data_IF_615314293122
#
_entry.id   IF_615314293122
#
_cell.length_a   1.000
_cell.length_b   1.000
_cell.length_c   1.000
_cell.angle_alpha   90.00
_cell.angle_beta   90.00
_cell.angle_gamma   90.00
#
_symmetry.space_group_name_H-M   'P 1'
#
loop_
_entity.id
_entity.type
_entity.pdbx_description
1 polymer ?
#
# COMPACT_ATOMS: atom_id res chain seq x y z
N UNK A 1 7.30 20.42 -26.31
CA UNK A 1 7.15 19.91 -24.55
C UNK A 1 5.83 19.49 -24.03
N UNK A 2 5.06 18.33 -24.33
CA UNK A 2 3.98 17.76 -24.07
C UNK A 2 3.87 17.95 -22.49
N UNK A 3 3.00 19.14 -21.99
CA UNK A 3 2.51 19.45 -20.58
C UNK A 3 1.60 18.26 -20.25
N UNK A 4 2.33 16.88 -19.47
CA UNK A 4 1.43 16.07 -19.03
C UNK A 4 0.82 16.73 -17.74
N UNK A 5 -0.42 17.19 -17.73
CA UNK A 5 -0.84 17.61 -16.82
C UNK A 5 -2.09 16.36 -16.26
N UNK A 6 -1.98 16.45 -14.67
CA UNK A 6 -3.02 15.25 -14.01
C UNK A 6 -3.75 15.52 -14.34
N UNK A 7 -4.84 14.02 -14.72
CA UNK A 7 -6.35 14.09 -14.86
C UNK A 7 -6.93 13.72 -13.74
N UNK A 8 -7.92 14.04 -13.01
CA UNK A 8 -8.92 13.16 -12.40
C UNK A 8 -9.91 12.43 -12.97
N UNK A 9 -10.17 11.15 -12.70
CA UNK A 9 -10.98 10.24 -12.73
C UNK A 9 -11.95 9.88 -11.83
N UNK A 10 -13.15 9.22 -11.60
CA UNK A 10 -13.51 8.86 -11.05
C UNK A 10 -13.69 7.22 -11.50
N UNK A 11 -13.53 6.13 -10.93
CA UNK A 11 -13.71 4.84 -11.17
C UNK A 11 -15.07 4.11 -10.83
N UNK A 12 -16.16 4.77 -11.49
CA UNK A 12 -17.42 4.30 -10.95
C UNK A 12 -17.92 3.40 -11.18
N UNK A 13 -17.67 2.46 -11.49
CA UNK A 13 -17.58 0.82 -12.14
C UNK A 13 -17.12 0.06 -10.83
N UNK A 14 -16.23 0.93 -10.13
CA UNK A 14 -15.71 0.56 -8.54
C UNK A 14 -16.91 0.82 -7.70
N UNK A 15 -17.41 -0.22 -6.96
CA UNK A 15 -18.52 -0.33 -5.97
C UNK A 15 -17.40 -0.10 -4.22
N UNK A 16 -17.17 1.08 -3.80
CA UNK A 16 -17.66 2.09 -4.40
C UNK A 16 -17.40 2.52 -4.70
N UNK A 17 -17.88 4.10 -5.48
CA UNK A 17 -16.71 4.47 -6.47
C UNK A 17 -15.69 5.55 -6.19
N UNK A 18 -14.71 5.00 -6.79
CA UNK A 18 -13.54 4.89 -6.54
C UNK A 18 -12.90 6.53 -6.85
N UNK A 19 -12.62 7.45 -6.29
CA UNK A 19 -11.59 9.08 -6.93
C UNK A 19 -10.56 8.89 -7.31
N UNK A 20 -9.46 8.93 -8.22
CA UNK A 20 -8.32 8.86 -8.25
C UNK A 20 -7.88 10.04 -9.10
N UNK A 21 -6.55 10.13 -9.14
CA UNK A 21 -5.80 11.31 -9.99
C UNK A 21 -4.61 10.57 -10.79
N UNK A 22 -4.36 10.69 -11.62
CA UNK A 22 -3.59 9.17 -12.74
C UNK A 22 -2.72 10.84 -13.39
N UNK A 23 -1.29 10.70 -12.85
CA UNK A 23 0.06 11.44 -13.36
C UNK A 23 0.21 10.51 -15.09
N UNK A 24 0.12 10.77 -16.11
CA UNK A 24 0.40 9.77 -17.24
C UNK A 24 1.76 10.07 -18.31
N UNK A 25 2.97 9.89 -18.38
CA UNK A 25 3.73 10.58 -18.41
C UNK A 25 4.64 9.63 -19.83
N UNK A 26 3.78 8.16 -20.43
CA UNK A 26 3.53 7.11 -20.95
C UNK A 26 3.61 7.83 -22.70
N UNK A 27 4.63 7.46 -23.44
CA UNK A 27 3.83 7.44 -25.09
C UNK A 27 2.77 6.75 -25.37
N UNK A 28 1.93 7.24 -26.44
CA UNK A 28 0.60 6.17 -27.18
C UNK A 28 1.44 5.01 -27.38
N UNK A 29 0.74 3.91 -27.04
CA UNK A 29 0.86 2.56 -27.48
C UNK A 29 2.53 1.90 -26.55
N UNK A 30 2.79 2.34 -25.69
CA UNK A 30 4.32 1.61 -24.93
C UNK A 30 3.25 0.95 -23.71
N UNK A 31 4.22 -0.56 -23.61
CA UNK A 31 4.14 -1.03 -22.41
C UNK A 31 5.03 -1.08 -21.31
N UNK A 32 4.97 0.86 -21.00
CA UNK A 32 5.06 1.39 -19.79
C UNK A 32 4.23 0.65 -18.71
N UNK A 33 4.99 0.99 -17.13
CA UNK A 33 4.08 0.50 -16.34
C UNK A 33 3.12 1.34 -15.86
N UNK A 34 2.13 0.59 -15.51
CA UNK A 34 0.96 1.59 -14.01
C UNK A 34 0.97 1.56 -12.90
N UNK A 35 1.71 2.49 -11.86
CA UNK A 35 1.32 2.00 -10.81
C UNK A 35 0.30 2.53 -9.88
N UNK A 36 -0.10 2.05 -9.15
CA UNK A 36 -1.42 2.21 -8.44
C UNK A 36 -0.93 2.06 -6.76
N UNK A 37 -1.33 3.34 -6.77
CA UNK A 37 -0.72 3.81 -5.52
C UNK A 37 -2.24 3.39 -4.01
N UNK A 38 -1.52 3.04 -3.42
CA UNK A 38 -2.58 2.56 -1.90
C UNK A 38 -2.37 3.62 -0.49
N UNK A 39 -2.63 4.24 -0.22
CA UNK A 39 -2.23 5.77 0.73
C UNK A 39 -2.08 4.76 2.44
N UNK A 40 -1.39 5.55 3.14
CA UNK A 40 -1.43 5.26 4.34
C UNK A 40 -2.48 5.27 5.21
N UNK A 41 -2.92 4.69 6.35
CA UNK A 41 -3.97 4.65 7.10
C UNK A 41 -4.16 6.30 7.36
N UNK A 42 -5.93 6.69 7.14
CA UNK A 42 -6.49 7.91 7.10
C UNK A 42 -5.66 9.28 6.33
N UNK A 43 -4.96 9.09 5.69
CA UNK A 43 -4.12 10.03 4.59
C UNK A 43 -4.78 10.23 3.06
N UNK A 44 -5.12 11.00 2.93
CA UNK A 44 -5.49 11.42 1.31
C UNK A 44 -5.02 10.83 0.57
N UNK A 45 -5.03 10.45 -0.55
CA UNK A 45 -4.25 9.76 -1.80
C UNK A 45 -3.29 10.97 -2.29
N UNK A 46 -4.17 12.19 -2.72
CA UNK A 46 -3.50 13.46 -2.63
C UNK A 46 -2.32 13.64 -2.46
N UNK A 47 -2.10 13.40 -1.02
CA UNK A 47 -0.91 13.98 -0.42
C UNK A 47 0.09 13.06 -1.23
N UNK A 48 -0.01 12.13 -1.64
CA UNK A 48 1.03 11.34 -2.51
C UNK A 48 1.50 11.77 -4.44
N UNK A 49 1.24 13.15 -4.62
CA UNK A 49 0.76 13.88 -5.82
C UNK A 49 2.33 14.31 -6.35
N UNK A 50 3.14 14.60 -5.14
CA UNK A 50 4.32 14.64 -5.85
C UNK A 50 5.38 13.09 -5.96
N UNK A 51 5.11 12.42 -5.27
CA UNK A 51 5.70 10.96 -5.47
C UNK A 51 5.03 10.40 -6.55
N UNK A 52 3.39 10.46 -6.87
CA UNK A 52 3.34 9.71 -8.47
C UNK A 52 4.00 10.63 -9.72
N UNK A 53 4.03 11.66 -9.36
CA UNK A 53 4.61 12.55 -10.77
C UNK A 53 5.83 12.52 -10.83
N UNK A 54 6.39 12.16 -9.90
CA UNK A 54 8.49 12.04 -9.97
C UNK A 54 8.19 10.08 -10.63
N UNK A 55 7.19 9.47 -9.82
CA UNK A 55 7.61 8.62 -10.14
C UNK A 55 7.51 8.04 -12.10
N UNK A 56 5.64 8.21 -12.16
CA UNK A 56 5.32 8.41 -13.13
C UNK A 56 6.48 8.83 -14.58
N UNK A 57 6.91 10.37 -14.20
CA UNK A 57 7.85 10.65 -14.94
C UNK A 57 9.09 9.89 -15.38
N UNK A 58 9.94 9.32 -14.30
CA UNK A 58 11.08 9.10 -14.00
C UNK A 58 11.22 7.11 -14.58
N UNK A 59 9.81 6.76 -14.87
CA UNK A 59 9.71 5.65 -15.80
C UNK A 59 8.68 5.49 -17.09
N UNK A 60 8.76 6.98 -17.55
CA UNK A 60 7.78 7.23 -18.75
C UNK A 60 6.80 5.99 -18.71
N UNK A 61 5.38 5.96 -17.59
CA UNK A 61 4.98 5.19 -16.87
C UNK A 61 3.70 5.99 -16.81
N UNK A 62 2.83 5.44 -16.03
CA UNK A 62 1.66 6.33 -15.20
C UNK A 62 1.73 6.02 -13.83
N UNK A 63 1.26 6.70 -13.08
CA UNK A 63 0.94 6.72 -11.78
C UNK A 63 -0.79 7.01 -11.08
N UNK A 64 -1.37 6.23 -10.72
CA UNK A 64 -2.78 6.47 -9.92
C UNK A 64 -2.03 6.61 -8.54
N UNK A 65 -3.48 7.68 -8.07
CA UNK A 65 -3.36 7.82 -6.61
C UNK A 65 -4.97 7.69 -6.59
N UNK A 66 -5.01 6.74 -5.88
CA UNK A 66 -6.81 6.07 -5.76
C UNK A 66 -6.95 6.37 -4.05
N UNK A 67 -7.95 7.18 -3.65
CA UNK A 67 -8.28 7.23 -2.30
C UNK A 67 -8.92 5.41 -1.72
N UNK A 68 -8.66 5.35 -0.77
CA UNK A 68 -9.25 3.93 -0.07
C UNK A 68 -10.46 4.38 0.53
N UNK A 69 -11.42 3.28 0.43
CA UNK A 69 -12.74 3.36 0.96
C UNK A 69 -12.99 4.38 2.77
N UNK A 70 -13.50 5.13 2.52
CA UNK A 70 -13.35 5.93 4.31
C UNK A 70 -12.07 7.15 3.84
N UNK A 71 -11.30 7.03 3.11
CA UNK A 71 -10.59 8.19 3.46
C UNK A 71 -10.50 9.10 1.57
N UNK A 72 -9.90 10.20 2.20
CA UNK A 72 -9.56 11.33 1.27
C UNK A 72 -10.95 11.94 0.35
N UNK A 73 -11.39 11.45 -0.72
CA UNK A 73 -12.61 11.92 -1.42
C UNK A 73 -13.45 10.85 -1.41
N UNK A 74 -13.34 9.81 -0.95
CA UNK A 74 -14.21 8.39 -0.54
C UNK A 74 -15.86 8.98 -0.23
N UNK A 75 -16.25 8.61 -1.18
CA UNK A 75 -17.88 8.65 -0.69
C UNK A 75 -18.41 7.96 0.40
N UNK A 76 -17.88 7.44 1.18
CA UNK A 76 -17.79 6.47 1.98
C UNK A 76 -17.29 7.01 3.27
N UNK A 77 -17.96 7.45 4.16
CA UNK A 77 -17.15 8.14 5.11
C UNK A 77 -17.57 7.28 6.87
N UNK A 78 -16.75 7.16 7.29
CA UNK A 78 -16.89 6.68 8.69
C UNK A 78 -17.95 6.91 9.95
N UNK A 79 -18.00 8.18 9.75
CA UNK A 79 -18.66 8.86 10.82
C UNK A 79 -20.08 8.55 10.59
N UNK A 80 -20.69 8.39 9.28
CA UNK A 80 -22.11 8.22 8.70
C UNK A 80 -22.49 6.68 8.56
N UNK A 81 -21.55 5.94 9.73
CA UNK A 81 -22.67 4.44 10.03
C UNK A 81 -21.49 3.60 9.09
N UNK A 82 -20.57 3.79 8.45
CA UNK A 82 -20.11 2.85 7.17
C UNK A 82 -19.73 1.93 7.78
N UNK A 83 -19.40 0.31 7.73
CA UNK A 83 -19.63 -0.91 8.27
C UNK A 83 -18.37 -1.42 7.45
N UNK A 84 -17.73 -0.79 6.85
CA UNK A 84 -16.63 -1.69 5.82
C UNK A 84 -15.32 -2.45 6.84
N UNK A 85 -14.62 -2.88 6.86
CA UNK A 85 -13.33 -3.82 7.09
C UNK A 85 -12.46 -4.09 6.29
N UNK A 86 -11.46 -4.84 6.88
CA UNK A 86 -10.02 -5.30 5.58
C UNK A 86 -11.39 -5.62 4.21
N UNK A 87 -12.13 -7.00 5.01
CA UNK A 87 -12.53 -7.60 3.81
C UNK A 87 -12.98 -6.99 2.89
N UNK A 88 -13.41 -6.31 2.72
CA UNK A 88 -14.52 -4.80 1.82
C UNK A 88 -13.18 -4.24 0.73
N UNK A 89 -11.66 -4.32 1.63
CA UNK A 89 -11.40 -3.34 0.91
C UNK A 89 -10.34 -4.19 0.15
N UNK A 90 -9.68 -5.24 0.78
CA UNK A 90 -8.77 -5.96 0.48
C UNK A 90 -9.63 -7.41 -1.07
N UNK A 91 -10.53 -8.02 -0.49
CA UNK A 91 -11.15 -8.97 -1.39
C UNK A 91 -12.29 -8.08 -2.73
N UNK A 92 -12.90 -7.10 -2.45
CA UNK A 92 -13.67 -6.32 -3.37
C UNK A 92 -12.68 -4.69 -3.78
N UNK A 93 -12.57 -4.08 -3.07
CA UNK A 93 -12.34 -2.61 -3.30
C UNK A 93 -11.22 -2.94 -4.47
N UNK A 94 -9.79 -2.62 -3.97
CA UNK A 94 -8.63 -3.02 -4.78
C UNK A 94 -8.44 -4.12 -5.71
N UNK A 95 -9.11 -5.02 -5.54
CA UNK A 95 -9.10 -5.94 -7.05
C UNK A 95 -10.02 -5.15 -8.24
N UNK A 96 -11.00 -4.98 -7.97
CA UNK A 96 -11.97 -4.03 -8.52
C UNK A 96 -10.83 -2.98 -9.24
N UNK A 97 -10.78 -2.31 -8.53
CA UNK A 97 -9.22 -0.98 -9.04
C UNK A 97 -8.39 -1.45 -9.89
N UNK A 98 -8.12 -2.54 -9.40
CA UNK A 98 -7.02 -3.46 -10.78
C UNK A 98 -7.66 -3.34 -11.97
N UNK A 99 -8.74 -4.28 -11.71
CA UNK A 99 -9.33 -4.31 -13.18
C UNK A 99 -9.65 -3.30 -13.70
N UNK A 100 -10.26 -2.08 -13.28
CA UNK A 100 -10.57 -0.83 -13.95
C UNK A 100 -9.82 -0.07 -14.57
N UNK A 101 -8.44 -0.48 -13.44
CA UNK A 101 -6.97 0.52 -13.78
C UNK A 101 -6.30 -0.49 -15.13
N UNK A 102 -6.54 -1.97 -15.51
CA UNK A 102 -6.07 -2.67 -16.15
C UNK A 102 -6.70 -2.23 -17.62
N UNK A 103 -8.32 -2.20 -17.77
CA UNK A 103 -8.85 -1.94 -18.42
C UNK A 103 -8.55 -0.59 -19.07
N UNK A 104 -8.05 0.31 -18.78
CA UNK A 104 -7.64 1.87 -18.58
C UNK A 104 -6.30 1.52 -19.90
N UNK A 105 -5.55 0.30 -19.29
CA UNK A 105 -4.02 0.49 -19.82
C UNK A 105 -3.77 -0.52 -20.23
N UNK A 106 -4.27 -1.38 -21.45
CA UNK A 106 -4.33 -2.54 -21.72
C UNK A 106 -3.35 -3.02 -22.25
N UNK A 107 -2.52 -4.12 -21.74
CA UNK A 107 -1.44 -5.05 -22.19
C UNK A 107 -0.10 -4.25 -21.21
N UNK A 108 -0.37 -3.28 -20.11
CA UNK A 108 0.74 -2.83 -19.56
C UNK A 108 1.15 -3.76 -18.43
N UNK A 109 2.10 -3.59 -18.00
CA UNK A 109 2.14 -4.52 -16.16
C UNK A 109 1.54 -3.55 -15.23
N UNK A 110 0.95 -4.03 -14.76
CA UNK A 110 0.67 -3.09 -13.10
C UNK A 110 1.37 -3.32 -11.79
N UNK A 111 1.57 -2.57 -11.66
CA UNK A 111 2.43 -2.59 -10.22
C UNK A 111 2.04 -2.06 -8.72
N UNK A 112 1.27 -2.56 -7.56
CA UNK A 112 0.92 -2.24 -6.27
C UNK A 112 1.59 -1.03 -5.62
N UNK A 113 1.64 -0.29 -5.23
CA UNK A 113 2.59 0.82 -4.53
C UNK A 113 1.80 0.63 -3.02
N UNK A 114 2.26 0.68 -1.82
CA UNK A 114 1.53 0.59 -0.57
C UNK A 114 2.24 1.26 0.33
N UNK A 115 1.87 2.45 1.02
CA UNK A 115 2.66 2.66 1.89
C UNK A 115 1.98 2.39 3.24
N UNK A 116 2.44 2.14 4.30
CA UNK A 116 2.15 1.90 5.08
C UNK A 116 0.93 0.51 5.72
N UNK A 117 -0.05 1.01 6.03
CA UNK A 117 -1.44 0.31 6.07
C UNK A 117 -1.54 0.12 4.11
N UNK A 118 -1.33 1.24 3.08
CA UNK A 118 -1.83 0.85 2.18
C UNK A 118 -0.98 -0.25 1.74
N UNK A 119 0.29 -0.71 2.23
CA UNK A 119 1.31 -2.24 2.06
C UNK A 119 0.60 -2.96 2.86
N UNK A 120 0.11 -3.10 3.64
CA UNK A 120 -0.65 -4.50 4.34
C UNK A 120 -1.97 -4.58 3.37
N UNK A 121 -2.57 -3.56 3.06
CA UNK A 121 -3.58 -3.75 2.43
C UNK A 121 -3.49 -4.48 0.57
N UNK A 122 -2.66 -3.96 0.35
CA UNK A 122 -2.24 -4.26 -0.98
C UNK A 122 -1.70 -5.38 -0.63
N UNK A 123 -0.58 -5.86 0.26
CA UNK A 123 0.00 -7.30 0.31
C UNK A 123 -1.44 -8.35 0.02
N UNK A 124 -2.34 -8.19 1.45
CA UNK A 124 -3.27 -8.92 1.51
C UNK A 124 -4.53 -9.07 0.15
N UNK A 125 -4.69 -8.36 -0.89
CA UNK A 125 -5.17 -7.71 -1.83
C UNK A 125 -4.71 -9.02 -2.78
N UNK A 126 -3.46 -8.78 -2.96
CA UNK A 126 -2.31 -9.67 -4.10
C UNK A 126 -2.90 -11.03 -4.31
N UNK A 127 -3.30 -11.18 -2.72
CA UNK A 127 -3.96 -12.96 -2.29
C UNK A 127 -4.92 -12.75 -3.74
N UNK A 128 -5.91 -12.21 -3.84
CA UNK A 128 -7.27 -12.26 -4.76
C UNK A 128 -6.63 -12.02 -6.48
N UNK A 129 -5.35 -10.84 -6.40
CA UNK A 129 -5.42 -9.91 -7.64
C UNK A 129 -3.81 -10.57 -8.44
N UNK A 130 -3.01 -11.43 -7.51
CA UNK A 130 -1.88 -11.70 -8.02
C UNK A 130 -1.49 -11.92 -9.74
N UNK A 131 -2.54 -12.62 -10.62
CA UNK A 131 -2.36 -12.90 -11.98
C UNK A 131 -2.42 -11.58 -12.49
N UNK A 132 -2.86 -10.34 -11.86
CA UNK A 132 -3.00 -9.32 -12.68
C UNK A 132 -2.04 -8.21 -12.68
N UNK A 133 -0.89 -8.44 -11.47
CA UNK A 133 -0.07 -7.72 -10.92
C UNK A 133 1.34 -8.05 -11.45
N UNK A 134 2.12 -7.53 -12.25
CA UNK A 134 3.68 -7.72 -12.31
C UNK A 134 4.57 -7.69 -10.59
N UNK A 135 4.27 -6.58 -9.77
CA UNK A 135 4.27 -7.08 -8.63
C UNK A 135 3.39 -6.19 -7.51
N UNK A 136 4.55 -5.70 -6.06
CA UNK A 136 4.30 -4.99 -5.59
C UNK A 136 5.68 -4.47 -5.00
N UNK A 137 5.12 -3.00 -4.55
CA UNK A 137 5.98 -2.12 -3.75
C UNK A 137 5.46 -1.55 -2.49
N UNK A 138 6.56 -2.23 -1.29
CA UNK A 138 5.84 -1.68 0.09
C UNK A 138 6.88 -0.68 0.19
N UNK A 139 6.48 0.84 0.32
CA UNK A 139 7.05 1.75 1.08
C UNK A 139 6.85 2.15 2.66
N UNK A 140 7.70 1.97 3.71
CA UNK A 140 7.37 1.96 5.03
C UNK A 140 6.34 1.68 5.72
N UNK A 141 6.46 0.43 5.24
CA UNK A 141 5.20 -0.99 5.31
C UNK A 141 5.76 -2.03 6.37
N UNK A 142 4.91 -2.40 7.31
CA UNK A 142 5.22 -3.80 8.09
C UNK A 142 3.80 -3.99 8.95
N UNK A 143 4.42 -4.85 9.58
CA UNK A 143 2.76 -5.78 10.60
C UNK A 143 2.33 -4.24 11.58
N UNK A 144 1.61 -4.21 12.00
CA UNK A 144 1.05 -3.20 13.48
C UNK A 144 1.58 -3.99 14.72
N UNK A 145 1.94 -5.25 14.33
CA UNK A 145 2.05 -5.83 15.89
C UNK A 145 3.32 -5.65 16.48
N UNK A 146 2.43 -5.26 17.75
CA UNK A 146 3.38 -4.36 18.69
C UNK A 146 4.85 -4.72 19.57
N UNK A 147 4.73 -6.43 19.56
CA UNK A 147 6.25 -6.96 19.54
C UNK A 147 6.91 -6.70 18.45
N UNK A 148 6.94 -6.55 17.04
CA UNK A 148 7.70 -6.23 16.45
C UNK A 148 8.38 -4.92 16.11
N UNK A 149 8.31 -3.93 17.60
CA UNK A 149 8.60 -2.90 18.08
C UNK A 149 10.21 -3.39 18.65
N UNK A 150 11.11 -2.28 18.78
CA UNK A 150 12.01 -2.61 19.86
C UNK A 150 11.62 -2.91 21.19
N UNK A 151 12.61 -4.03 21.64
CA UNK A 151 11.75 -3.96 23.09
C UNK A 151 11.49 -3.16 24.03
N UNK A 152 12.30 -1.73 24.03
CA UNK A 152 11.96 -0.87 24.59
C UNK A 152 10.75 -0.37 25.02
N UNK A 153 10.04 -0.48 23.49
CA UNK A 153 8.89 0.77 23.29
C UNK A 153 7.82 -0.31 22.87
N UNK A 154 7.80 -1.78 23.68
CA UNK A 154 6.96 -2.35 23.28
C UNK A 154 5.71 -2.54 24.17
N UNK A 155 5.97 -1.91 25.40
CA UNK A 155 5.30 -2.01 26.49
C UNK A 155 4.22 -0.55 25.66
N UNK A 156 4.70 0.29 25.32
CA UNK A 156 3.93 1.88 24.97
C UNK A 156 3.55 1.14 23.47
N UNK A 157 3.58 0.72 22.91
CA UNK A 157 2.97 0.22 21.72
C UNK A 157 2.52 -0.79 22.08
N UNK A 158 2.27 -1.55 22.94
CA UNK A 158 1.11 -2.60 23.50
C UNK A 158 0.01 -1.72 24.18
N UNK A 159 0.39 -0.89 24.90
CA UNK A 159 -0.93 0.24 25.65
C UNK A 159 -1.43 0.79 23.96
N UNK A 160 -0.68 1.49 23.56
CA UNK A 160 -1.51 2.15 22.29
C UNK A 160 -2.40 1.55 21.63
N UNK A 161 -2.38 0.39 21.04
CA UNK A 161 -2.83 -0.76 20.73
C UNK A 161 -3.90 -1.05 21.50
N UNK A 162 -3.70 -1.52 22.70
CA UNK A 162 -5.24 -1.46 23.75
C UNK A 162 -5.87 -0.46 23.69
N UNK A 163 -5.66 0.71 23.75
CA UNK A 163 -6.54 1.82 23.95
C UNK A 163 -7.12 2.16 22.96
N UNK A 164 -6.21 1.97 21.34
CA UNK A 164 -6.80 1.93 20.04
C UNK A 164 -8.20 1.15 20.32
N UNK A 165 -8.00 -0.48 20.16
CA UNK A 165 -9.22 -1.36 20.32
C UNK A 165 -10.11 -1.00 21.51
N UNK A 166 -10.04 -0.56 22.44
CA UNK A 166 -10.77 0.00 23.30
C UNK A 166 -12.20 0.75 22.85
N UNK A 167 -11.27 2.19 22.65
CA UNK A 167 -11.91 2.82 21.59
C UNK A 167 -12.83 2.83 20.90
N UNK A 168 -12.09 1.76 20.05
CA UNK A 168 -12.76 1.28 18.75
C UNK A 168 -14.04 0.59 19.05
N UNK A 169 -13.82 -0.45 20.36
CA UNK A 169 -15.09 -1.44 20.49
C UNK A 169 -15.69 -0.09 21.09
N UNK A 170 -16.16 0.54 22.06
CA UNK A 170 -17.30 1.62 22.58
C UNK A 170 -18.11 2.90 21.95
N UNK A 171 -17.14 3.00 20.76
CA UNK A 171 -17.49 3.91 20.23
C UNK A 171 -18.03 3.62 18.52
N UNK A 172 -19.26 4.38 18.12
CA UNK A 172 -19.77 4.06 16.80
C UNK A 172 -18.61 3.72 15.70
N UNK A 173 -17.50 4.78 15.38
CA UNK A 173 -16.55 4.64 14.93
C UNK A 173 -15.48 4.93 15.64
N UNK A 174 -14.14 4.80 15.41
CA UNK A 174 -12.78 5.43 15.66
C UNK A 174 -12.72 6.94 15.66
N UNK A 175 -13.03 7.71 15.79
CA UNK A 175 -12.04 9.08 15.85
C UNK A 175 -11.29 9.87 15.84
N UNK A 176 -9.98 9.22 14.89
CA UNK A 176 -8.95 9.03 14.93
C UNK A 176 -8.46 10.29 14.88
N UNK A 177 -8.81 11.49 14.24
CA UNK A 177 -8.58 12.95 13.69
C UNK A 177 -8.40 13.30 15.03
N UNK A 178 -9.59 13.34 15.73
CA UNK A 178 -9.35 14.03 17.62
C UNK A 178 -7.74 12.81 18.21
N UNK A 179 -7.36 11.97 18.12
CA UNK A 179 -6.65 11.07 19.20
C UNK A 179 -5.26 11.28 17.96
N UNK A 180 -4.93 11.95 16.95
CA UNK A 180 -3.78 11.95 16.41
C UNK A 180 -3.24 10.39 15.81
N UNK A 181 -4.20 9.79 15.41
CA UNK A 181 -3.52 8.47 14.92
C UNK A 181 -4.75 7.81 14.04
N UNK A 182 -4.51 7.57 12.65
CA UNK A 182 -5.23 6.83 12.04
C UNK A 182 -6.08 7.84 11.42
N UNK A 183 -7.08 8.64 11.67
CA UNK A 183 -8.05 9.35 10.80
C UNK A 183 -9.09 9.16 11.18
N UNK A 184 -10.41 9.12 10.89
CA UNK A 184 -11.97 8.73 11.62
C UNK A 184 -12.02 7.38 10.57
N UNK A 185 -12.22 6.20 11.22
CA UNK A 185 -11.99 4.84 10.54
C UNK A 185 -13.11 3.86 11.23
N UNK A 186 -13.56 3.25 10.72
CA UNK A 186 -14.91 2.71 11.15
C UNK A 186 -14.63 1.61 12.04
N UNK A 187 -15.23 1.46 12.94
CA UNK A 187 -15.63 0.16 13.67
C UNK A 187 -14.61 -1.41 13.58
N UNK A 188 -15.17 -1.89 12.44
CA UNK A 188 -15.05 -3.25 11.91
C UNK A 188 -13.31 -2.91 11.26
N UNK A 189 -13.18 -2.10 9.95
CA UNK A 189 -11.36 -2.03 9.98
C UNK A 189 -10.71 -2.14 10.93
N UNK A 190 -10.90 -0.76 12.30
CA UNK A 190 -10.13 -0.94 13.49
C UNK A 190 -10.26 -2.36 13.97
N UNK A 191 -10.95 -3.38 14.28
CA UNK A 191 -11.11 -4.29 15.00
C UNK A 191 -10.11 -5.54 14.06
N UNK A 192 -9.74 -5.45 12.54
CA UNK A 192 -9.19 -6.57 12.03
C UNK A 192 -7.71 -5.49 12.17
N UNK A 193 -7.17 -4.10 12.39
CA UNK A 193 -6.17 -3.36 12.35
C UNK A 193 -5.41 -4.22 13.58
N UNK A 194 -6.43 -4.37 14.96
CA UNK A 194 -6.51 -4.46 16.21
C UNK A 194 -5.71 -5.83 16.77
N UNK A 195 -6.69 -6.31 15.55
CA UNK A 195 -6.14 -7.95 16.38
C UNK A 195 -4.78 -8.45 15.56
N UNK A 196 -4.54 -7.71 13.89
CA UNK A 196 -3.38 -7.81 13.82
C UNK A 196 -2.31 -7.28 14.81
N UNK A 197 -2.59 -5.91 14.88
CA UNK A 197 -1.56 -4.97 15.75
C UNK A 197 -1.38 -6.07 17.23
N UNK A 198 -2.33 -6.75 17.63
CA UNK A 198 -2.15 -7.82 19.09
C UNK A 198 -1.23 -9.17 18.58
N UNK A 199 -1.75 -9.51 17.58
CA UNK A 199 -1.50 -11.03 17.66
C UNK A 199 -0.38 -11.11 16.34
N UNK A 200 -0.21 -10.31 15.53
CA UNK A 200 0.96 -10.45 14.45
C UNK A 200 0.24 -10.81 13.36
N UNK A 201 -1.30 -11.62 13.47
CA UNK A 201 -1.74 -12.69 12.19
C UNK A 201 -2.32 -11.27 11.74
N UNK A 202 -3.30 -11.89 9.98
CA UNK A 202 -4.15 -11.37 9.32
C UNK A 202 -5.68 -12.57 9.65
N UNK A 203 -6.23 -11.82 10.60
CA UNK A 203 -7.27 -12.64 10.47
C UNK A 203 -8.51 -11.47 10.43
N UNK A 204 -9.31 -11.77 9.37
CA UNK A 204 -9.46 -10.85 8.85
C UNK A 204 -12.23 -11.15 8.79
N UNK A 205 -12.32 -10.45 9.80
CA UNK A 205 -13.61 -10.51 9.69
C UNK A 205 -14.35 -10.32 8.38
N UNK A 206 -15.47 -11.95 8.20
CA UNK A 206 -16.07 -12.01 6.74
C UNK A 206 -15.50 -12.29 5.86
N UNK A 207 -13.82 -12.96 5.82
CA UNK A 207 -13.24 -13.95 4.71
C UNK A 207 -13.43 -15.38 6.05
N UNK A 208 -13.12 -16.24 4.56
CA UNK A 208 -13.04 -17.66 4.71
C UNK A 208 -11.42 -18.04 4.44
N UNK A 209 -10.55 -17.48 3.85
CA UNK A 209 -9.36 -17.55 3.82
C UNK A 209 -8.19 -17.28 4.90
N UNK A 210 -7.66 -18.36 4.41
CA UNK A 210 -6.54 -18.16 5.50
C UNK A 210 -5.28 -17.42 5.12
N UNK A 211 -5.27 -16.00 5.63
CA UNK A 211 -4.29 -15.03 5.20
C UNK A 211 -3.01 -15.24 5.23
N UNK A 212 -2.64 -16.07 5.83
CA UNK A 212 -1.42 -16.47 6.63
C UNK A 212 -0.45 -17.74 5.86
N UNK A 213 -1.49 -18.54 5.51
CA UNK A 213 -1.08 -19.72 4.26
C UNK A 213 -1.41 -18.95 3.07
N UNK A 214 -2.26 -18.15 2.69
CA UNK A 214 -2.33 -17.79 1.07
C UNK A 214 -1.88 -16.96 0.82
N UNK A 215 -0.98 -15.72 2.32
CA UNK A 215 0.51 -15.30 1.58
C UNK A 215 1.73 -16.30 1.99
N UNK A 216 2.14 -16.87 2.55
CA UNK A 216 3.00 -17.96 1.71
C UNK A 216 3.59 -18.65 1.09
N UNK A 217 2.18 -18.73 0.38
CA UNK A 217 1.90 -19.47 -1.01
C UNK A 217 1.73 -18.50 -2.33
N UNK A 218 1.39 -17.10 -1.87
CA UNK A 218 1.72 -16.05 -2.63
C UNK A 218 3.38 -15.92 -3.37
N UNK A 219 3.27 -15.73 -5.09
CA UNK A 219 4.50 -16.04 -5.63
C UNK A 219 4.05 -14.46 -6.50
N UNK A 220 5.37 -13.63 -6.43
CA UNK A 220 4.92 -12.22 -6.72
C UNK A 220 5.94 -11.43 -6.21
N UNK A 221 7.03 -10.87 -7.16
CA UNK A 221 8.18 -9.61 -7.43
C UNK A 221 7.71 -8.99 -5.76
N UNK A 222 8.34 -8.28 -5.11
CA UNK A 222 8.41 -7.29 -4.18
C UNK A 222 9.78 -6.77 -3.95
N UNK A 223 9.39 -5.79 -3.80
CA UNK A 223 10.28 -4.24 -3.58
C UNK A 223 9.85 -4.17 -1.74
N UNK A 224 10.60 -3.87 -1.26
CA UNK A 224 10.25 -3.40 0.23
C UNK A 224 11.41 -2.18 0.24
N UNK A 225 10.81 -0.96 0.56
CA UNK A 225 11.64 0.59 0.48
C UNK A 225 11.55 0.69 1.99
N UNK A 226 12.18 1.00 3.13
CA UNK A 226 12.44 0.97 4.11
C UNK A 226 12.77 2.19 4.99
N UNK A 227 12.30 2.95 5.72
CA UNK A 227 13.03 4.24 5.91
C UNK A 227 13.99 4.05 7.35
N UNK A 228 15.31 4.56 7.38
CA UNK A 228 15.43 4.80 8.47
C UNK A 228 15.55 5.40 9.39
N UNK A 229 15.07 4.87 11.03
CA UNK A 229 14.86 5.72 11.78
C UNK A 229 13.32 6.19 11.79
N UNK A 230 12.31 5.61 11.42
CA UNK A 230 11.20 5.26 10.80
C UNK A 230 10.49 4.59 11.96
N UNK A 231 10.01 5.61 13.00
CA UNK A 231 9.40 4.93 14.53
C UNK A 231 7.38 4.31 14.22
N UNK A 232 7.29 4.67 13.16
CA UNK A 232 5.67 3.98 12.89
C UNK A 232 5.73 2.32 12.12
N UNK A 233 7.28 2.76 11.20
CA UNK A 233 7.61 1.37 10.75
C UNK A 233 8.67 0.70 11.19
N UNK A 234 9.29 0.39 11.98
CA UNK A 234 10.02 0.00 12.19
C UNK A 234 10.78 -1.61 11.36
N UNK A 235 12.04 -1.37 11.55
CA UNK A 235 12.27 -2.62 10.65
C UNK A 235 12.29 -3.80 10.83
N UNK A 236 11.94 -4.18 12.20
CA UNK A 236 11.39 -5.54 12.89
C UNK A 236 9.64 -5.46 12.28
N UNK A 237 8.98 -4.72 12.33
CA UNK A 237 7.72 -4.36 11.65
C UNK A 237 7.75 -4.94 10.12
N UNK A 238 8.47 -4.31 9.22
CA UNK A 238 8.91 -5.13 7.84
C UNK A 238 9.69 -6.39 7.94
N UNK A 239 9.98 -6.62 8.98
CA UNK A 239 10.55 -8.09 8.61
C UNK A 239 9.16 -9.15 9.25
N UNK A 240 8.88 -8.62 10.00
CA UNK A 240 7.84 -9.99 9.93
C UNK A 240 6.80 -9.91 9.09
N UNK A 241 6.49 -8.88 8.18
CA UNK A 241 5.58 -8.74 7.26
C UNK A 241 5.72 -9.53 6.35
N UNK A 242 7.11 -9.25 5.75
CA UNK A 242 8.12 -10.13 4.64
C UNK A 242 7.92 -11.62 5.05
N UNK A 243 8.21 -11.87 6.30
CA UNK A 243 8.39 -13.02 6.74
C UNK A 243 7.20 -14.31 6.55
N UNK A 244 5.94 -13.19 6.04
CA UNK A 244 4.50 -14.55 5.55
C UNK A 244 4.69 -14.23 4.27
N UNK A 245 6.16 -14.11 3.70
CA UNK A 245 5.68 -13.80 2.17
C UNK A 245 6.85 -14.76 1.38
N UNK A 246 6.80 -16.06 2.10
CA UNK A 246 7.73 -16.96 1.39
C UNK A 246 8.23 -17.55 0.28
N UNK A 247 7.17 -17.69 -0.41
CA UNK A 247 7.32 -17.97 -1.82
C UNK A 247 7.58 -16.66 -2.81
N UNK A 248 7.80 -15.43 -2.35
CA UNK A 248 7.87 -14.20 -3.28
C UNK A 248 9.29 -13.60 -3.72
N UNK A 249 9.46 -13.41 -4.23
CA UNK A 249 10.78 -12.75 -4.64
C UNK A 249 11.17 -11.57 -3.75
N UNK A 250 11.63 -11.34 -2.83
CA UNK A 250 11.62 -10.25 -2.07
C UNK A 250 12.82 -9.10 -2.55
N UNK A 251 12.98 -8.16 -2.75
CA UNK A 251 14.37 -7.11 -2.62
C UNK A 251 13.82 -6.12 -1.71
N UNK A 252 14.90 -6.04 -0.65
CA UNK A 252 14.77 -5.12 0.26
C UNK A 252 15.95 -4.11 0.52
N UNK A 253 15.40 -2.83 0.38
CA UNK A 253 16.20 -1.40 0.41
C UNK A 253 16.07 -0.52 1.64
N UNK A 254 16.83 0.10 2.06
CA UNK A 254 16.99 0.65 3.45
C UNK A 254 17.85 2.15 2.86
N UNK A 255 16.37 3.75 2.78
CA UNK A 255 17.22 4.58 2.52
C UNK A 255 16.65 5.62 3.98
N UNK A 256 17.71 6.98 3.60
CA UNK A 256 17.85 7.93 4.64
C UNK A 256 16.41 8.19 4.62
N UNK A 257 16.15 8.31 5.66
CA UNK A 257 14.89 9.22 5.77
C UNK A 257 14.59 10.72 5.28
N UNK A 258 13.90 11.67 5.00
CA UNK A 258 14.13 13.16 5.09
C UNK A 258 13.77 13.44 6.28
N UNK A 259 14.79 14.55 6.62
CA UNK A 259 14.67 15.17 7.94
C UNK A 259 13.53 15.82 8.36
N UNK A 260 13.16 15.53 9.61
CA UNK A 260 11.53 16.13 10.05
C UNK A 260 11.97 16.83 11.54
N UNK A 261 10.73 17.57 11.83
CA UNK A 261 10.86 18.51 13.30
C UNK A 261 10.32 17.43 14.38
N UNK A 262 9.65 16.24 14.02
CA UNK A 262 9.13 15.19 14.57
C UNK A 262 9.26 13.96 14.47
N UNK A 263 9.75 12.96 15.23
CA UNK A 263 10.17 11.78 14.18
C UNK A 263 9.24 10.92 13.74
N UNK A 264 7.83 11.13 14.00
CA UNK A 264 6.63 10.15 13.41
C UNK A 264 6.62 11.01 11.98
N UNK A 265 7.28 12.15 11.89
CA UNK A 265 6.69 13.02 10.15
C UNK A 265 7.97 11.91 9.15
N UNK A 266 8.75 11.24 10.25
CA UNK A 266 9.80 11.19 8.78
C UNK A 266 9.50 9.70 8.04
N UNK A 267 7.85 8.49 8.94
CA UNK A 267 7.26 7.73 8.05
C UNK A 267 6.38 8.85 6.96
N UNK A 268 6.10 9.59 6.98
CA UNK A 268 5.37 10.44 5.86
C UNK A 268 6.28 11.28 4.96
N UNK A 269 7.31 12.15 5.28
CA UNK A 269 7.92 12.93 4.83
C UNK A 269 8.89 12.90 2.72
N UNK A 270 8.84 11.28 3.10
CA UNK A 270 9.42 10.76 1.78
C UNK A 270 8.57 10.99 1.08
N UNK A 271 7.02 10.71 1.01
CA UNK A 271 6.11 11.22 0.26
C UNK A 271 6.36 13.13 -0.86
N UNK A 272 6.53 13.78 0.17
CA UNK A 272 6.80 14.99 -0.67
C UNK A 272 8.05 15.43 -1.47
N UNK A 273 9.38 14.19 -0.95
CA UNK A 273 10.41 14.74 -1.40
C UNK A 273 11.17 12.96 -1.91
N UNK A 274 10.60 12.91 -3.11
CA UNK A 274 10.60 11.22 -3.27
C UNK A 274 11.45 10.85 -3.93
N UNK A 275 12.62 11.58 -4.15
CA UNK A 275 13.85 11.16 -4.87
C UNK A 275 14.31 9.93 -5.12
N UNK A 276 14.55 9.54 -3.30
CA UNK A 276 15.44 8.68 -3.14
C UNK A 276 14.53 7.11 -3.19
N UNK A 277 13.17 7.16 -3.04
CA UNK A 277 12.12 6.09 -2.91
C UNK A 277 12.02 5.38 -4.32
N UNK A 278 11.57 6.99 -5.65
CA UNK A 278 11.77 6.86 -6.91
C UNK A 278 13.24 6.37 -7.06
N UNK A 279 14.11 6.34 -6.90
CA UNK A 279 15.37 5.56 -7.57
C UNK A 279 15.42 4.29 -7.24
N UNK A 280 15.05 4.06 -6.04
CA UNK A 280 14.68 2.50 -5.87
C UNK A 280 13.94 1.80 -6.82
N UNK A 281 12.57 2.13 -6.60
CA UNK A 281 12.06 1.82 -8.07
C UNK A 281 12.30 1.16 -8.85
N UNK A 282 13.32 2.77 -9.28
CA UNK A 282 13.28 2.89 -10.85
C UNK A 282 14.61 1.51 -10.92
N UNK A 283 15.42 1.32 -10.06
CA UNK A 283 16.75 0.66 -10.21
C UNK A 283 16.20 -1.22 -9.78
N UNK A 284 14.86 -0.88 -9.00
CA UNK A 284 14.47 -2.37 -9.40
C UNK A 284 13.87 -2.67 -10.61
N UNK A 285 13.04 -1.94 -11.14
CA UNK A 285 12.23 -2.02 -12.41
C UNK A 285 12.93 -2.58 -13.48
N UNK A 286 14.35 -2.14 -13.08
CA UNK A 286 15.45 -2.07 -14.62
C UNK A 286 15.55 -3.95 -14.68
N UNK A 287 15.75 -4.18 -13.18
CA UNK A 287 16.06 -5.13 -12.69
C UNK A 287 15.01 -6.53 -12.89
N UNK A 288 14.10 -6.31 -12.71
CA UNK A 288 13.05 -6.81 -13.18
C UNK A 288 12.84 -6.93 -15.31
N UNK A 289 13.06 -6.34 -15.63
CA UNK A 289 13.01 -5.96 -17.26
C UNK A 289 13.93 -6.77 -17.59
N UNK A 290 15.04 -6.99 -17.46
CA UNK A 290 16.48 -7.79 -17.77
C UNK A 290 16.48 -9.29 -17.24
N UNK A 291 15.79 -9.58 -16.15
CA UNK A 291 15.49 -10.86 -16.09
C UNK A 291 14.24 -11.71 -17.05
N UNK A 292 13.23 -10.82 -17.26
CA UNK A 292 12.00 -10.59 -18.17
C UNK A 292 12.44 -11.23 -19.57
N UNK A 293 13.58 -10.24 -19.80
CA UNK A 293 14.34 -10.66 -21.15
C UNK A 293 15.29 -12.16 -21.38
N UNK A 294 15.93 -12.05 -20.05
CA UNK A 294 16.78 -13.36 -20.55
C UNK A 294 15.99 -14.53 -19.71
N UNK A 295 14.86 -14.59 -19.31
CA UNK A 295 13.62 -15.60 -19.21
C UNK A 295 13.36 -15.99 -20.59
N UNK A 296 12.67 -14.75 -21.24
CA UNK A 296 12.54 -15.11 -22.54
C UNK A 296 13.17 -15.65 -23.94
N UNK A 297 14.57 -15.30 -23.45
CA UNK A 297 15.43 -15.87 -24.55
C UNK A 297 15.71 -17.01 -24.14
N UNK A 298 15.87 -17.73 -23.29
CA UNK A 298 16.40 -18.82 -22.95
C UNK A 298 15.14 -19.80 -23.25
N UNK A 299 14.13 -19.40 -23.59
CA UNK A 299 12.86 -20.30 -23.76
C UNK A 299 12.80 -20.15 -25.32
N UNK A 300 13.11 -19.22 -26.25
CA UNK A 300 12.83 -19.19 -27.70
C UNK A 300 14.37 -20.22 -28.06
N UNK A 301 15.59 -20.39 -27.12
CA UNK A 301 16.51 -21.76 -27.31
C UNK A 301 16.54 -22.87 -27.18
N UNK A 302 15.59 -23.26 -26.01
CA UNK A 302 15.27 -24.30 -25.53
C UNK A 302 13.86 -25.10 -26.53
#
# INVERSE_FOLDING_TARGET
MAIFAPSRTLFADVDPATPAVIFNHSRPHTRAPVFICLPAMGVAARFYAPFAEALAKATAGAAVLADLRGQGESPTLARRGARFGYHDIVAEDIPSLISAIAAQFPGRPLYLVGHSLGGQLGTLASVHAAPGLAGLILVASGTAHYRAWPKALRWRAGITVQAVRFVAALLPWYPGRLLGFGGDQPRRLMADWSHNARTGRYRIAGSRIDYEEALHDLVLPILSVEIRGDPVAPTGATSELLAKLASCAIQRRQIDGVPADAPWRRHFSWARRPDAVVAEINVWMRAQLRRANVDCFERAVA
#
